data_IF_489069840109
#
_entry.id   IF_489069840109
#
_cell.length_a   1.000
_cell.length_b   1.000
_cell.length_c   1.000
_cell.angle_alpha   90.00
_cell.angle_beta   90.00
_cell.angle_gamma   90.00
#
_symmetry.space_group_name_H-M   'P 1'
#
loop_
_entity.id
_entity.type
_entity.pdbx_description
1 polymer ?
#
# COMPACT_ATOMS: atom_id res chain seq x y z
N UNK A 1 14.64 -3.05 9.13
CA UNK A 1 12.57 -2.95 9.86
C UNK A 1 11.74 -3.01 8.48
N UNK A 2 10.58 -3.40 9.03
CA UNK A 2 8.99 -3.13 7.92
C UNK A 2 7.99 -2.21 9.28
N UNK A 3 8.11 -0.95 8.14
CA UNK A 3 6.96 0.53 9.05
C UNK A 3 5.59 -0.08 8.08
N UNK A 4 5.00 0.27 8.59
CA UNK A 4 3.56 -0.21 8.19
C UNK A 4 2.72 1.03 8.30
N UNK A 5 2.59 1.69 7.71
CA UNK A 5 1.32 3.14 7.70
C UNK A 5 0.02 2.28 7.08
N UNK A 6 -0.65 2.82 8.61
CA UNK A 6 -2.21 2.81 7.77
C UNK A 6 -3.10 3.52 8.57
N UNK A 7 -4.55 4.24 7.87
CA UNK A 7 -5.19 4.96 8.03
C UNK A 7 -6.35 4.31 8.74
N UNK A 8 -6.82 4.59 9.80
CA UNK A 8 -8.38 3.83 10.16
C UNK A 8 -9.18 4.78 10.94
N UNK A 9 -10.45 4.51 10.62
CA UNK A 9 -11.57 5.23 10.78
C UNK A 9 -12.51 4.66 12.15
N UNK A 10 -12.15 5.32 13.21
CA UNK A 10 -12.87 4.97 14.27
C UNK A 10 -14.03 5.31 14.44
N UNK A 11 -15.69 4.91 14.53
CA UNK A 11 -16.80 5.14 13.74
C UNK A 11 -17.75 5.54 15.13
N UNK A 12 -17.18 5.13 16.59
CA UNK A 12 -17.62 4.88 17.81
C UNK A 12 -17.20 6.12 18.96
N UNK A 13 -16.51 7.04 18.50
CA UNK A 13 -15.59 8.15 18.92
C UNK A 13 -17.03 9.10 20.27
N UNK A 14 -17.80 9.22 19.87
CA UNK A 14 -18.93 9.63 20.04
C UNK A 14 -19.96 9.59 21.39
N UNK A 15 -19.66 9.97 22.28
CA UNK A 15 -20.46 9.66 23.44
C UNK A 15 -22.02 10.26 23.42
N UNK A 16 -22.06 10.76 22.07
CA UNK A 16 -23.55 11.06 22.25
C UNK A 16 -24.33 10.89 21.12
N UNK A 17 -24.66 9.85 21.38
CA UNK A 17 -25.61 8.57 20.08
C UNK A 17 -27.25 9.48 20.15
N UNK A 18 -27.48 10.64 20.42
CA UNK A 18 -28.88 11.35 20.36
C UNK A 18 -29.40 12.28 19.54
N UNK A 19 -28.39 12.59 18.66
CA UNK A 19 -28.66 13.92 18.08
C UNK A 19 -27.69 14.66 16.81
N UNK A 20 -27.14 13.69 15.93
CA UNK A 20 -26.32 13.63 15.25
C UNK A 20 -27.25 13.84 13.83
N UNK A 21 -27.24 15.10 13.34
CA UNK A 21 -27.70 15.28 12.10
C UNK A 21 -27.09 15.27 10.96
N UNK A 22 -25.47 15.25 10.80
CA UNK A 22 -24.00 15.08 9.81
C UNK A 22 -23.93 13.41 10.93
N UNK A 23 -23.98 12.66 9.21
CA UNK A 23 -22.94 11.36 9.46
C UNK A 23 -21.81 11.57 9.80
N UNK A 24 -20.92 12.65 9.42
CA UNK A 24 -19.91 12.77 9.78
C UNK A 24 -19.24 12.84 10.80
N UNK A 25 -19.71 13.54 11.89
CA UNK A 25 -20.01 14.33 13.26
C UNK A 25 -20.06 12.74 14.05
N UNK A 26 -18.01 12.70 14.32
CA UNK A 26 -17.99 11.46 15.73
C UNK A 26 -17.17 10.79 15.20
N UNK A 27 -17.01 10.52 13.41
CA UNK A 27 -15.46 9.98 13.37
C UNK A 27 -14.15 10.46 13.57
N UNK A 28 -13.37 9.36 14.02
CA UNK A 28 -12.16 9.78 14.25
C UNK A 28 -11.24 9.20 13.16
N UNK A 29 -10.29 9.74 12.38
CA UNK A 29 -9.63 9.25 11.96
C UNK A 29 -8.02 8.91 12.26
N UNK A 30 -7.40 8.42 12.53
CA UNK A 30 -6.17 8.08 12.89
C UNK A 30 -5.01 7.03 12.13
N UNK A 31 -3.91 7.97 11.82
CA UNK A 31 -2.80 7.43 11.11
C UNK A 31 -1.78 6.75 11.94
N UNK A 32 -1.60 5.41 11.98
CA UNK A 32 -0.55 4.83 12.78
C UNK A 32 0.46 4.06 11.97
N UNK A 33 1.64 4.26 12.53
CA UNK A 33 2.89 3.64 12.18
C UNK A 33 3.20 2.13 12.96
N UNK A 34 3.82 1.17 12.18
CA UNK A 34 3.80 0.07 13.24
C UNK A 34 5.07 -1.08 12.28
N UNK A 35 5.75 -1.53 13.21
CA UNK A 35 6.84 -1.50 13.06
C UNK A 35 6.36 -3.54 12.92
N UNK A 36 6.45 -3.85 11.91
CA UNK A 36 5.95 -5.37 11.89
C UNK A 36 6.89 -6.64 12.82
N UNK A 37 8.24 -6.76 13.09
CA UNK A 37 8.79 -7.51 13.13
C UNK A 37 8.82 -7.35 15.14
N UNK A 38 8.81 -5.94 15.54
CA UNK A 38 8.49 -6.04 16.52
C UNK A 38 7.39 -6.31 17.48
N UNK A 39 5.83 -5.56 16.70
CA UNK A 39 5.11 -6.07 17.17
C UNK A 39 4.59 -4.21 17.80
N UNK A 40 5.23 -3.32 17.70
CA UNK A 40 5.60 -2.23 18.66
C UNK A 40 4.62 -0.58 17.23
N UNK A 41 3.89 -0.09 17.56
CA UNK A 41 3.67 1.35 17.27
C UNK A 41 4.60 2.12 17.72
N UNK A 42 4.93 2.68 16.24
CA UNK A 42 5.87 3.88 16.43
C UNK A 42 5.31 5.09 17.13
N UNK A 43 3.94 5.64 16.56
CA UNK A 43 3.39 6.48 16.04
C UNK A 43 2.23 6.84 16.09
N UNK A 44 1.02 7.60 16.24
CA UNK A 44 -0.48 7.71 15.99
C UNK A 44 -0.29 8.92 15.80
N UNK A 45 -1.01 9.77 14.17
CA UNK A 45 -1.35 11.03 14.33
C UNK A 45 -3.24 11.14 13.87
N UNK A 46 -4.02 11.96 14.79
CA UNK A 46 -5.01 12.47 14.09
C UNK A 46 -5.06 13.08 12.82
N UNK A 47 -6.11 12.32 11.99
CA UNK A 47 -6.18 13.31 11.04
C UNK A 47 -7.92 14.03 11.33
N UNK A 48 -8.25 14.96 10.60
CA UNK A 48 -9.32 15.80 11.08
C UNK A 48 -10.18 15.12 9.66
N UNK A 49 -10.03 14.27 8.83
CA UNK A 49 -10.71 14.15 7.66
C UNK A 49 -10.05 12.62 7.22
N UNK A 50 -10.63 11.74 6.30
CA UNK A 50 -9.71 11.00 5.61
C UNK A 50 -9.10 11.32 4.56
N UNK A 51 -9.92 12.97 3.79
CA UNK A 51 -9.04 13.20 2.52
C UNK A 51 -7.82 13.79 3.45
N UNK A 52 -7.67 14.02 4.76
CA UNK A 52 -6.42 14.58 4.95
C UNK A 52 -5.43 13.84 5.35
N UNK A 53 -5.44 12.54 4.73
CA UNK A 53 -4.12 11.05 5.06
C UNK A 53 -3.33 11.68 4.24
N UNK A 54 -3.18 12.09 3.24
CA UNK A 54 -1.97 12.65 2.01
C UNK A 54 -1.23 13.40 2.86
N UNK A 55 -1.81 14.42 3.91
CA UNK A 55 -0.70 15.58 4.48
C UNK A 55 -0.57 15.26 5.43
N UNK A 56 -0.97 13.90 6.37
CA UNK A 56 -0.96 13.81 7.54
C UNK A 56 -0.47 12.88 7.53
N UNK A 57 0.58 11.78 6.57
CA UNK A 57 1.48 10.79 6.25
C UNK A 57 3.49 11.68 6.08
N UNK A 58 3.04 12.60 5.45
CA UNK A 58 4.15 13.05 5.40
C UNK A 58 5.04 13.71 6.55
N UNK A 59 3.77 14.65 7.32
CA UNK A 59 4.05 14.99 9.08
C UNK A 59 4.51 13.78 9.87
N UNK A 60 3.77 12.61 9.68
CA UNK A 60 4.19 11.75 10.65
C UNK A 60 5.30 11.19 10.19
N UNK A 61 6.00 11.01 9.30
CA UNK A 61 7.22 10.59 8.80
C UNK A 61 8.24 11.19 9.18
N UNK A 62 8.03 12.92 9.29
CA UNK A 62 8.81 13.93 9.69
C UNK A 62 9.52 13.30 11.34
N UNK A 63 8.49 12.94 11.86
CA UNK A 63 8.39 12.38 13.22
C UNK A 63 9.43 11.14 13.90
N UNK A 64 9.21 10.50 12.44
CA UNK A 64 9.90 9.19 13.06
C UNK A 64 10.98 8.74 12.39
N UNK A 65 11.79 7.84 12.74
CA UNK A 65 13.66 7.25 12.30
C UNK A 65 13.46 6.12 11.24
N UNK A 66 13.19 6.42 10.08
CA UNK A 66 12.88 5.92 9.61
C UNK A 66 14.32 4.92 8.24
N UNK A 67 15.33 5.34 8.73
CA UNK A 67 16.54 5.53 8.19
C UNK A 67 16.54 3.91 7.92
N UNK A 68 17.29 3.51 6.79
CA UNK A 68 17.24 1.99 6.41
C UNK A 68 15.76 0.90 6.56
N UNK A 69 15.06 1.59 6.74
CA UNK A 69 13.36 1.11 6.69
C UNK A 69 12.76 0.64 5.46
N UNK A 70 12.06 -0.22 5.32
CA UNK A 70 10.85 -0.56 4.08
C UNK A 70 9.94 -0.02 4.60
N UNK A 71 9.28 0.98 4.15
CA UNK A 71 7.89 2.11 4.59
C UNK A 71 6.58 1.06 3.61
N UNK A 72 5.93 0.44 3.67
CA UNK A 72 4.31 0.28 3.37
C UNK A 72 3.51 1.18 3.66
N UNK A 73 2.85 1.61 2.62
CA UNK A 73 1.67 2.46 2.60
C UNK A 73 0.70 1.73 1.50
N UNK A 74 -0.96 2.05 2.04
CA UNK A 74 -1.87 1.92 0.76
C UNK A 74 -2.00 2.71 0.33
N UNK A 75 -3.41 2.82 -0.43
CA UNK A 75 -3.28 3.09 -1.88
C UNK A 75 -3.61 4.90 -1.64
N UNK A 76 -4.29 5.01 -0.19
CA UNK A 76 -4.26 6.64 -0.26
C UNK A 76 -2.71 7.41 -0.34
N UNK A 77 -1.84 6.99 0.32
CA UNK A 77 -0.19 6.85 0.56
C UNK A 77 0.17 7.02 -0.70
N UNK A 78 0.29 6.29 -1.71
CA UNK A 78 0.83 5.90 -3.31
C UNK A 78 0.80 7.47 -3.59
N UNK A 79 1.34 8.78 -3.72
CA UNK A 79 1.84 9.89 -3.69
C UNK A 79 3.05 9.85 -3.74
N UNK A 80 3.55 10.98 -5.11
CA UNK A 80 5.16 11.07 -5.30
C UNK A 80 5.67 11.91 -4.39
N UNK A 81 5.05 12.78 -3.57
CA UNK A 81 6.01 13.89 -2.26
C UNK A 81 6.10 12.68 -1.56
N UNK A 82 4.92 11.64 -0.97
CA UNK A 82 5.09 10.86 -0.10
C UNK A 82 6.30 10.16 -0.37
N UNK A 83 6.53 9.02 -1.61
CA UNK A 83 8.00 8.51 -2.07
C UNK A 83 8.92 9.31 -1.60
N UNK A 84 9.38 10.73 -1.83
CA UNK A 84 10.52 11.58 -2.04
C UNK A 84 10.34 11.63 -0.84
N UNK A 85 9.73 11.74 0.31
CA UNK A 85 10.30 12.34 1.54
C UNK A 85 10.23 11.13 2.11
N UNK A 86 10.06 9.85 1.88
CA UNK A 86 10.75 7.90 2.55
C UNK A 86 12.21 8.40 2.06
N UNK A 87 12.13 8.54 0.61
CA UNK A 87 13.54 7.96 0.40
C UNK A 87 14.75 9.31 0.77
N UNK A 88 14.33 10.55 0.82
CA UNK A 88 14.93 11.93 1.43
C UNK A 88 15.39 11.22 3.25
N UNK A 89 14.84 10.34 4.02
CA UNK A 89 15.00 10.06 4.90
C UNK A 89 15.53 8.67 4.78
N UNK A 90 16.32 8.64 3.99
CA UNK A 90 17.26 7.16 4.02
C UNK A 90 16.38 5.87 3.65
N UNK A 91 14.91 5.47 3.61
CA UNK A 91 14.42 4.26 4.11
C UNK A 91 14.09 4.16 1.94
N UNK A 92 13.43 2.86 2.16
CA UNK A 92 12.81 2.49 0.77
C UNK A 92 10.91 2.49 0.92
N UNK A 93 10.84 2.51 -0.08
CA UNK A 93 8.72 2.42 0.19
C UNK A 93 8.28 1.40 -0.97
N UNK A 94 7.40 0.55 -0.94
CA UNK A 94 6.53 -0.21 -1.03
C UNK A 94 5.23 0.71 -0.91
N UNK A 95 4.57 1.27 -1.91
CA UNK A 95 3.32 1.70 -2.02
C UNK A 95 2.11 0.69 -3.05
N UNK A 96 0.99 0.73 -2.68
CA UNK A 96 -0.48 0.26 -2.89
C UNK A 96 -0.95 1.19 -4.23
N UNK A 97 -0.36 0.56 -5.43
CA UNK A 97 -0.55 0.98 -6.99
C UNK A 97 -2.22 1.30 -7.08
N UNK A 98 -3.34 2.12 -7.22
CA UNK A 98 -4.21 2.30 -7.51
C UNK A 98 -5.20 3.10 -8.55
N UNK A 99 -6.23 2.78 -8.68
CA UNK A 99 -6.54 3.86 -9.95
C UNK A 99 -6.71 5.67 -9.58
N UNK A 100 -6.12 5.61 -8.24
CA UNK A 100 -5.76 7.16 -7.57
C UNK A 100 -4.44 7.60 -8.40
N UNK A 101 -3.82 6.77 -8.99
CA UNK A 101 -2.40 6.83 -9.66
C UNK A 101 -2.61 6.50 -11.49
N UNK A 102 -4.02 7.35 -12.80
CA UNK A 102 -4.77 6.57 -13.32
C UNK A 102 -3.83 6.31 -14.59
N UNK A 103 -2.97 6.72 -14.72
CA UNK A 103 -1.74 7.11 -15.77
C UNK A 103 -0.76 5.55 -15.72
N UNK A 104 -0.50 5.95 -14.27
CA UNK A 104 0.71 4.51 -13.92
C UNK A 104 0.07 3.69 -13.51
N UNK A 105 -0.79 3.16 -13.31
CA UNK A 105 -2.09 2.28 -13.02
C UNK A 105 -1.93 1.61 -14.33
N UNK A 106 -2.23 2.22 -15.33
CA UNK A 106 -2.95 1.58 -16.98
C UNK A 106 -1.84 0.87 -17.63
N UNK A 107 -0.74 1.84 -16.98
CA UNK A 107 0.68 1.33 -17.53
C UNK A 107 1.18 -0.02 -16.85
N UNK A 108 1.26 0.31 -15.89
CA UNK A 108 1.61 -0.81 -15.18
C UNK A 108 0.40 -2.42 -15.11
N UNK A 109 -0.59 -2.13 -15.27
CA UNK A 109 -1.27 -2.74 -15.84
C UNK A 109 -1.52 -3.93 -17.24
N UNK A 110 -1.43 -2.90 -18.01
CA UNK A 110 -1.22 -3.57 -19.67
C UNK A 110 0.31 -4.32 -19.67
N UNK A 111 1.74 -3.60 -18.94
CA UNK A 111 2.24 -4.36 -18.69
C UNK A 111 2.40 -5.78 -18.48
N UNK A 112 2.01 -5.85 -17.15
CA UNK A 112 1.48 -6.81 -16.46
C UNK A 112 0.81 -7.91 -17.46
N UNK A 113 -0.31 -7.88 -18.61
CA UNK A 113 -1.17 -8.30 -19.60
C UNK A 113 -0.17 -8.84 -20.31
N UNK A 114 0.80 -7.58 -21.05
CA UNK A 114 1.48 -8.23 -22.15
C UNK A 114 2.37 -9.65 -21.72
N UNK A 115 3.21 -9.02 -20.64
CA UNK A 115 4.05 -10.01 -19.89
C UNK A 115 3.49 -11.79 -20.15
N UNK A 116 2.48 -11.93 -19.44
CA UNK A 116 1.61 -13.12 -19.27
C UNK A 116 1.42 -13.85 -20.65
N UNK A 117 1.53 -13.08 -21.91
CA UNK A 117 1.24 -13.60 -22.89
C UNK A 117 2.96 -13.88 -24.10
N UNK A 118 3.42 -13.54 -23.46
CA UNK A 118 5.13 -13.10 -23.93
C UNK A 118 6.01 -14.81 -23.83
N UNK A 119 6.96 -15.40 -24.21
CA UNK A 119 7.44 -16.22 -24.08
C UNK A 119 8.75 -15.87 -22.37
N UNK A 120 9.11 -16.52 -21.47
CA UNK A 120 9.88 -16.40 -20.42
C UNK A 120 11.10 -15.82 -20.80
N UNK A 121 11.96 -15.93 -21.78
CA UNK A 121 13.12 -15.29 -21.97
C UNK A 121 12.74 -13.56 -22.91
N UNK A 122 11.44 -13.07 -22.95
CA UNK A 122 11.10 -11.68 -23.61
C UNK A 122 10.66 -11.02 -22.15
N UNK A 123 10.51 -11.66 -21.30
CA UNK A 123 9.77 -11.44 -20.25
C UNK A 123 10.69 -10.84 -18.55
N UNK A 124 11.52 -9.65 -18.63
CA UNK A 124 12.12 -9.80 -17.43
C UNK A 124 11.21 -9.61 -16.06
N UNK A 125 10.81 -10.69 -15.82
CA UNK A 125 9.58 -10.95 -14.82
C UNK A 125 10.41 -11.92 -14.02
N UNK A 126 10.55 -12.12 -12.54
CA UNK A 126 10.64 -12.60 -11.47
C UNK A 126 9.57 -13.46 -11.08
N UNK A 127 8.85 -14.26 -11.18
CA UNK A 127 7.90 -14.61 -10.31
C UNK A 127 7.73 -15.47 -9.20
N UNK A 128 6.97 -16.04 -8.19
CA UNK A 128 7.15 -16.67 -7.04
C UNK A 128 5.58 -17.04 -6.54
N UNK A 129 5.46 -17.93 -6.15
CA UNK A 129 4.29 -18.69 -5.55
C UNK A 129 4.35 -19.18 -4.42
N UNK A 130 3.18 -19.76 -3.59
CA UNK A 130 2.57 -20.06 -2.55
C UNK A 130 1.41 -20.38 -2.47
N UNK A 131 1.42 -21.35 -1.22
CA UNK A 131 -0.16 -21.35 -0.55
C UNK A 131 -0.07 -21.63 0.79
N UNK A 132 -1.31 -20.96 1.04
CA UNK A 132 -1.49 -20.79 2.24
C UNK A 132 -2.84 -21.56 2.58
N UNK A 133 -2.87 -22.43 3.96
CA UNK A 133 -4.01 -22.75 4.35
C UNK A 133 -4.14 -21.66 5.98
N UNK A 134 -5.53 -21.05 5.79
CA UNK A 134 -5.73 -20.38 6.94
C UNK A 134 -7.05 -20.55 7.07
N UNK A 135 -8.17 -20.37 8.23
CA UNK A 135 -9.29 -20.85 8.53
C UNK A 135 -10.10 -21.35 7.50
N UNK A 136 -9.89 -22.37 7.42
CA UNK A 136 -10.41 -23.04 6.46
C UNK A 136 -10.88 -22.85 4.66
N UNK A 137 -9.89 -22.01 4.39
CA UNK A 137 -9.45 -21.06 3.05
C UNK A 137 -8.10 -21.77 2.68
N UNK A 138 -8.05 -22.10 0.75
CA UNK A 138 -7.24 -22.30 0.89
C UNK A 138 -6.65 -21.70 -0.18
N UNK A 139 -5.60 -20.47 -0.12
CA UNK A 139 -5.63 -18.72 -0.70
C UNK A 139 -3.67 -19.50 -1.59
N UNK A 140 -4.05 -19.54 -3.29
CA UNK A 140 -2.77 -19.60 -3.79
C UNK A 140 -2.44 -18.23 -3.85
N UNK A 141 -1.58 -17.30 -3.50
CA UNK A 141 -0.99 -16.29 -3.96
C UNK A 141 0.01 -16.22 -5.13
N UNK A 142 0.43 -15.76 -6.06
CA UNK A 142 1.72 -15.20 -6.68
C UNK A 142 1.91 -13.79 -6.89
N UNK A 143 3.25 -13.97 -6.88
CA UNK A 143 4.04 -12.68 -6.86
C UNK A 143 5.11 -12.47 -7.68
N UNK A 144 4.18 -11.19 -9.21
CA UNK A 144 5.29 -11.29 -10.35
C UNK A 144 6.00 -9.84 -9.96
N UNK A 145 7.23 -9.90 -10.41
CA UNK A 145 8.21 -8.57 -10.29
C UNK A 145 9.12 -8.53 -11.23
N UNK A 146 9.14 -7.08 -11.68
CA UNK A 146 9.75 -6.40 -12.38
C UNK A 146 10.62 -5.05 -12.23
N UNK A 147 12.01 -5.44 -12.93
CA UNK A 147 13.00 -4.51 -12.42
C UNK A 147 13.44 -3.35 -12.97
N UNK A 148 12.63 -3.58 -14.12
CA UNK A 148 13.05 -2.73 -15.91
C UNK A 148 11.85 -1.86 -15.48
N UNK A 149 12.14 -0.91 -15.13
CA UNK A 149 10.78 0.54 -14.64
C UNK A 149 11.17 1.89 -16.14
N UNK A 150 12.11 1.63 -16.99
CA UNK A 150 12.46 2.54 -17.87
C UNK A 150 11.63 3.04 -18.88
N UNK A 151 10.77 1.63 -18.99
CA UNK A 151 9.25 1.96 -19.87
C UNK A 151 8.64 2.92 -19.10
N UNK A 152 8.11 3.44 -17.73
CA UNK A 152 7.07 4.42 -17.69
C UNK A 152 7.64 5.48 -17.56
N UNK A 153 6.70 6.07 -18.53
CA UNK A 153 6.60 7.55 -18.82
C UNK A 153 7.29 8.34 -17.24
N UNK A 154 6.56 8.35 -16.52
CA UNK A 154 6.47 9.48 -15.32
C UNK A 154 7.53 8.56 -14.40
N UNK A 155 8.28 7.88 -14.62
CA UNK A 155 9.89 7.15 -13.56
C UNK A 155 10.12 8.25 -12.95
N UNK A 156 10.15 9.41 -13.27
CA UNK A 156 11.29 10.22 -13.11
C UNK A 156 10.46 11.46 -11.99
N UNK A 157 9.54 11.09 -11.87
CA UNK A 157 8.45 11.78 -10.98
C UNK A 157 9.00 10.72 -9.45
N UNK A 158 8.95 9.67 -9.48
CA UNK A 158 8.42 8.59 -8.80
C UNK A 158 10.53 8.42 -7.94
N UNK A 159 10.56 9.40 -7.33
CA UNK A 159 11.93 9.24 -6.41
C UNK A 159 12.44 7.57 -5.93
N UNK A 160 13.43 7.32 -6.95
CA UNK A 160 14.06 5.49 -6.79
C UNK A 160 13.23 4.47 -6.91
N UNK A 161 12.45 4.77 -8.07
CA UNK A 161 11.12 3.60 -8.22
C UNK A 161 12.14 2.78 -8.96
N UNK A 162 12.22 1.28 -8.48
CA UNK A 162 13.06 0.51 -8.69
C UNK A 162 12.51 -0.81 -9.66
N UNK A 163 11.15 -0.90 -9.20
CA UNK A 163 10.56 -1.96 -9.52
C UNK A 163 9.12 -1.93 -9.10
N UNK A 164 8.36 -2.46 -10.00
CA UNK A 164 6.60 -2.77 -9.88
C UNK A 164 6.45 -4.39 -9.71
N UNK A 165 5.62 -4.39 -8.72
CA UNK A 165 5.06 -5.62 -8.39
C UNK A 165 3.61 -5.87 -8.57
N UNK A 166 2.97 -6.65 -8.74
CA UNK A 166 1.97 -7.35 -9.51
C UNK A 166 1.60 -8.75 -8.53
N UNK A 167 0.88 -8.90 -7.47
CA UNK A 167 0.00 -9.78 -6.61
C UNK A 167 -1.19 -10.11 -6.98
N UNK A 168 -1.11 -11.32 -7.20
CA UNK A 168 -2.42 -12.28 -7.67
C UNK A 168 -2.82 -13.15 -6.40
N UNK A 169 -4.06 -13.23 -6.16
CA UNK A 169 -4.57 -13.95 -4.82
C UNK A 169 -5.80 -14.67 -5.23
N UNK A 170 -5.74 -16.11 -5.33
CA UNK A 170 -6.85 -16.59 -5.59
C UNK A 170 -7.20 -17.13 -3.96
N UNK A 171 -8.66 -17.54 -4.00
CA UNK A 171 -8.97 -18.51 -2.84
C UNK A 171 -10.21 -18.61 -3.03
N UNK A 172 -10.43 -20.67 -2.23
CA UNK A 172 -11.46 -21.11 -2.45
C UNK A 172 -11.84 -21.74 -0.98
N UNK A 173 -12.90 -21.49 -0.83
CA UNK A 173 -13.59 -21.66 0.84
C UNK A 173 -14.16 -23.15 0.45
N UNK A 174 -13.66 -24.39 1.44
CA UNK A 174 -14.04 -25.43 1.92
C UNK A 174 -15.15 -25.01 2.44
N UNK A 175 -16.24 -25.85 1.52
CA UNK A 175 -17.61 -26.21 1.67
C UNK A 175 -18.75 -25.01 1.46
N UNK A 176 -18.74 -24.30 -0.08
CA UNK A 176 -19.95 -24.08 -0.57
C UNK A 176 -19.53 -24.86 -2.44
N UNK A 177 -20.07 -26.07 -2.79
CA UNK A 177 -20.59 -26.45 -3.62
C UNK A 177 -22.18 -25.68 -3.99
N UNK A 178 -22.67 -25.05 -4.50
CA UNK A 178 -23.71 -24.67 -4.63
C UNK A 178 -24.02 -24.72 -6.38
#
# INVERSE_FOLDING_TARGET
>A
KHIAIDGKTICAASNNRLNHEDPEEGKLHIISAWVREDGISLGQVKSDEKSNEITAIPKMLETLDIKGATVTIDAMGCQVDIAATIVNQGAVYVLALKKNQPNLYESVEEYFKWARTEPIEKKQLKEFSYEEHEHGRHIYRKVEVCNDVSWIETVREWKQLSSIICVTRKGEREGHQT
#
